data_IF_919792765944
#
_entry.id   IF_919792765944
#
_cell.length_a   1.000
_cell.length_b   1.000
_cell.length_c   1.000
_cell.angle_alpha   90.00
_cell.angle_beta   90.00
_cell.angle_gamma   90.00
#
_symmetry.space_group_name_H-M   'P 1'
#
loop_
_entity.id
_entity.type
_entity.pdbx_description
1 polymer ?
#
# COMPACT_ATOMS: atom_id res chain seq x y z
N UNK A 1 2.62 -17.06 4.93
CA UNK A 1 1.72 -16.62 3.95
C UNK A 1 2.41 -16.28 3.16
N UNK A 2 1.96 -17.05 1.67
CA UNK A 2 2.79 -16.68 0.24
C UNK A 2 2.34 -16.05 -0.53
N UNK A 3 3.21 -14.62 -0.73
CA UNK A 3 2.55 -13.71 -1.91
C UNK A 3 3.34 -14.22 -3.33
N UNK A 4 2.24 -14.28 -4.09
CA UNK A 4 2.34 -14.57 -5.66
C UNK A 4 2.54 -13.56 -6.52
N UNK A 5 3.44 -13.52 -7.18
CA UNK A 5 3.88 -12.76 -8.29
C UNK A 5 4.11 -13.39 -9.62
N UNK A 6 3.96 -12.74 -10.92
CA UNK A 6 3.69 -13.26 -12.06
C UNK A 6 5.12 -14.45 -12.30
N UNK A 7 6.36 -14.47 -11.90
CA UNK A 7 7.96 -14.67 -11.86
C UNK A 7 7.88 -15.10 -10.96
N UNK A 8 7.76 -15.19 -9.64
CA UNK A 8 8.55 -15.53 -8.21
C UNK A 8 7.40 -15.49 -7.17
N UNK A 9 7.95 -16.18 -6.18
CA UNK A 9 6.70 -15.82 -5.06
C UNK A 9 7.95 -15.06 -3.96
N UNK A 10 7.36 -14.45 -2.73
CA UNK A 10 7.80 -14.40 -1.45
C UNK A 10 7.07 -15.36 -0.35
N UNK A 11 7.83 -15.77 0.01
CA UNK A 11 7.60 -16.88 1.43
C UNK A 11 7.85 -15.54 2.60
N UNK A 12 6.62 -15.25 3.22
CA UNK A 12 6.92 -14.39 4.89
C UNK A 12 6.97 -15.69 5.80
N UNK A 13 6.84 -16.00 5.87
CA UNK A 13 6.61 -17.12 7.04
C UNK A 13 6.22 -16.82 7.93
N UNK A 14 6.49 -16.30 8.97
CA UNK A 14 5.98 -15.39 10.01
C UNK A 14 6.19 -13.89 10.07
N UNK A 15 7.23 -13.69 9.26
CA UNK A 15 8.06 -12.04 9.37
C UNK A 15 6.78 -11.06 8.08
N UNK A 16 7.02 -10.01 8.81
CA UNK A 16 5.99 -8.72 8.15
C UNK A 16 6.82 -8.47 6.76
N UNK A 17 6.35 -8.23 5.49
CA UNK A 17 6.78 -7.41 4.29
C UNK A 17 6.63 -5.91 4.85
N UNK A 18 8.08 -5.52 4.17
CA UNK A 18 7.85 -3.91 4.06
C UNK A 18 7.43 -3.34 2.50
N UNK A 19 7.07 -2.65 2.42
CA UNK A 19 6.46 -1.86 0.69
C UNK A 19 7.22 -0.79 1.13
N UNK A 20 8.27 -0.06 -0.14
CA UNK A 20 8.63 1.10 0.58
C UNK A 20 8.07 1.87 -0.63
N UNK A 21 7.45 2.96 -0.12
CA UNK A 21 7.32 3.96 -1.42
C UNK A 21 8.04 4.97 -1.82
N UNK A 22 7.52 5.21 -3.30
CA UNK A 22 8.46 6.36 -3.88
C UNK A 22 7.61 7.07 -4.81
N UNK A 23 7.23 7.95 -4.81
CA UNK A 23 6.59 9.21 -5.52
C UNK A 23 7.13 9.82 -6.46
N UNK A 24 6.83 9.76 -7.68
CA UNK A 24 7.38 10.45 -8.70
C UNK A 24 6.49 11.68 -9.17
N UNK A 25 6.17 12.70 -7.99
CA UNK A 25 4.95 13.68 -8.71
C UNK A 25 5.73 14.66 -7.85
N UNK A 26 5.53 15.97 -8.73
CA UNK A 26 5.72 16.92 -8.00
C UNK A 26 4.97 17.54 -6.80
N UNK A 27 3.70 16.95 -6.55
CA UNK A 27 2.71 17.31 -5.58
C UNK A 27 2.53 16.41 -4.65
N UNK A 28 3.22 15.24 -4.27
CA UNK A 28 3.08 14.96 -3.26
C UNK A 28 2.73 15.41 -2.34
N UNK A 29 2.17 15.65 -0.67
CA UNK A 29 2.51 16.16 0.05
C UNK A 29 3.61 16.10 1.36
N UNK A 30 4.43 14.67 1.09
CA UNK A 30 5.61 14.85 1.46
C UNK A 30 6.70 14.86 0.49
N UNK A 31 7.07 16.20 1.22
CA UNK A 31 8.66 16.86 0.11
C UNK A 31 9.44 16.03 -0.28
N UNK A 32 9.97 15.73 0.72
CA UNK A 32 11.26 14.29 0.34
C UNK A 32 10.92 12.87 -0.50
N UNK A 33 9.66 12.74 -0.76
CA UNK A 33 9.19 12.03 -1.58
C UNK A 33 8.95 11.93 -3.00
N UNK A 34 9.32 13.47 -3.15
CA UNK A 34 9.39 13.39 -4.77
C UNK A 34 10.39 14.02 -5.39
N UNK A 35 10.33 12.83 -6.34
CA UNK A 35 12.13 12.94 -6.84
C UNK A 35 12.21 12.82 -8.11
N UNK A 36 12.93 12.91 -9.28
CA UNK A 36 12.86 12.73 -10.83
C UNK A 36 12.96 11.03 -10.95
N UNK A 37 13.14 11.07 -11.61
CA UNK A 37 13.26 9.28 -12.47
C UNK A 37 14.73 9.12 -11.71
N UNK A 38 15.87 9.36 -11.94
CA UNK A 38 16.93 8.66 -12.06
C UNK A 38 17.24 8.90 -10.73
N UNK A 39 16.51 9.63 -9.20
CA UNK A 39 16.89 9.50 -8.33
C UNK A 39 15.95 8.63 -7.44
N UNK A 40 14.52 8.45 -8.12
CA UNK A 40 13.59 7.61 -7.76
C UNK A 40 14.51 6.34 -8.10
N UNK A 41 14.94 5.85 -9.02
CA UNK A 41 15.35 4.40 -9.24
C UNK A 41 16.67 4.56 -8.04
N UNK A 42 17.79 5.44 -7.67
CA UNK A 42 18.43 5.03 -6.57
C UNK A 42 17.66 4.79 -5.25
N UNK A 43 16.95 5.89 -5.21
CA UNK A 43 15.75 5.70 -3.44
C UNK A 43 15.74 4.56 -3.56
N UNK A 44 14.80 4.19 -4.64
CA UNK A 44 13.98 2.51 -4.67
C UNK A 44 15.05 1.15 -4.32
N UNK A 45 16.45 1.61 -5.04
CA UNK A 45 17.58 0.63 -4.52
C UNK A 45 17.83 0.59 -3.26
N UNK A 46 17.63 1.62 -2.45
CA UNK A 46 18.73 2.01 -1.30
C UNK A 46 17.02 1.82 -0.57
N UNK A 47 16.14 1.74 -0.63
CA UNK A 47 15.06 1.04 0.42
C UNK A 47 15.42 -0.35 0.28
N UNK A 48 15.36 -0.89 -0.99
CA UNK A 48 15.11 -2.48 -1.26
C UNK A 48 16.76 -3.04 -0.39
N UNK A 49 18.01 -2.09 -0.24
CA UNK A 49 18.79 -2.75 0.61
C UNK A 49 18.64 -1.94 2.59
N UNK A 50 17.76 -1.38 2.92
CA UNK A 50 17.13 -1.13 3.66
C UNK A 50 16.45 -2.09 4.64
N UNK A 51 15.59 -2.93 3.49
CA UNK A 51 14.88 -3.99 4.08
C UNK A 51 13.57 -4.04 3.73
N UNK A 52 13.02 -3.23 2.58
CA UNK A 52 11.90 -3.11 1.53
C UNK A 52 11.99 -4.46 1.15
N UNK A 53 10.83 -5.51 0.61
CA UNK A 53 10.72 -6.59 0.22
C UNK A 53 9.90 -6.01 -1.30
N UNK A 54 9.13 -4.79 -1.31
CA UNK A 54 8.20 -4.62 -2.33
C UNK A 54 8.81 -2.51 -2.24
N UNK A 55 8.99 -2.44 -3.99
CA UNK A 55 8.90 -0.93 -3.95
C UNK A 55 7.89 -0.76 -4.81
N UNK A 56 6.76 0.16 -4.02
CA UNK A 56 5.47 0.63 -4.62
C UNK A 56 5.46 2.09 -5.04
N UNK A 57 5.56 2.27 -6.47
CA UNK A 57 5.92 3.42 -7.25
C UNK A 57 4.30 4.09 -7.80
N UNK A 58 4.52 5.41 -7.39
CA UNK A 58 3.57 6.04 -8.20
C UNK A 58 3.51 7.59 -8.45
N UNK A 59 3.08 7.66 -9.32
CA UNK A 59 3.50 9.41 -10.37
C UNK A 59 1.90 10.28 -10.34
N UNK A 60 0.99 9.71 -9.49
CA UNK A 60 -0.20 10.75 -9.59
C UNK A 60 -1.35 10.47 -8.20
N UNK A 61 -0.91 11.86 -7.35
CA UNK A 61 -1.47 11.70 -5.93
C UNK A 61 -2.62 11.37 -6.23
N UNK A 62 -3.50 10.92 -4.93
CA UNK A 62 -4.72 10.69 -4.49
C UNK A 62 -5.70 12.05 -3.74
N UNK A 63 -4.49 12.97 -3.56
CA UNK A 63 -4.61 13.99 -3.03
C UNK A 63 -6.09 15.25 -3.59
N UNK A 64 -6.78 15.27 -3.13
CA UNK A 64 -7.75 16.02 -3.69
C UNK A 64 -7.50 17.29 -4.27
N UNK A 65 -6.51 17.93 -3.95
CA UNK A 65 -5.70 19.16 -4.35
C UNK A 65 -5.30 19.34 -5.45
N UNK A 66 -4.18 17.98 -5.84
CA UNK A 66 -3.20 17.16 -6.66
C UNK A 66 -3.65 17.53 -8.18
N UNK A 67 -2.60 18.12 -8.63
CA UNK A 67 -2.94 18.18 -10.44
C UNK A 67 -3.27 16.74 -10.75
N UNK A 68 -3.91 16.82 -11.90
CA UNK A 68 -4.18 15.61 -12.44
C UNK A 68 -2.89 15.71 -13.74
N UNK A 69 -2.50 14.16 -14.27
CA UNK A 69 -1.78 14.06 -15.22
C UNK A 69 -2.14 13.29 -16.21
N UNK A 70 -2.21 13.14 -17.67
CA UNK A 70 -2.51 12.45 -18.35
C UNK A 70 -1.85 10.83 -18.23
N UNK A 71 -2.76 9.60 -18.30
CA UNK A 71 -2.46 8.35 -18.30
C UNK A 71 -0.75 7.88 -19.28
N UNK A 72 -0.23 8.94 -20.08
CA UNK A 72 0.61 8.78 -21.28
C UNK A 72 2.27 9.36 -20.32
N UNK A 73 1.49 10.78 -19.61
CA UNK A 73 2.31 11.20 -18.82
C UNK A 73 2.91 10.30 -17.56
N UNK A 74 2.05 9.90 -17.19
CA UNK A 74 2.48 8.87 -15.76
C UNK A 74 3.12 7.50 -15.99
N UNK A 75 2.55 6.84 -17.27
CA UNK A 75 3.79 5.81 -17.93
C UNK A 75 4.71 6.22 -18.19
N UNK A 76 4.94 7.67 -18.68
CA UNK A 76 6.45 8.13 -18.91
C UNK A 76 7.10 8.30 -18.21
N UNK A 77 6.59 8.74 -16.58
CA UNK A 77 7.68 8.51 -15.16
C UNK A 77 7.85 7.18 -14.92
N UNK A 78 6.45 6.60 -14.95
CA UNK A 78 6.77 5.17 -14.19
C UNK A 78 7.43 3.44 -14.72
N UNK A 79 7.40 4.06 -15.91
CA UNK A 79 7.77 2.72 -16.68
C UNK A 79 9.30 2.72 -16.82
N UNK A 80 10.44 3.55 -17.30
CA UNK A 80 12.06 3.61 -16.85
C UNK A 80 12.32 2.76 -15.43
N UNK A 81 11.37 3.20 -14.17
CA UNK A 81 11.94 2.94 -13.10
C UNK A 81 11.53 1.64 -12.73
N UNK A 82 10.33 0.92 -13.10
CA UNK A 82 9.54 -0.59 -13.17
C UNK A 82 10.60 -1.36 -13.61
N UNK A 83 11.25 -0.63 -14.81
CA UNK A 83 12.26 -1.48 -15.68
C UNK A 83 13.86 -2.07 -15.52
N UNK A 84 13.78 -0.54 -14.90
CA UNK A 84 15.09 -0.41 -13.62
C UNK A 84 15.12 -0.87 -12.76
N UNK A 85 14.27 -1.37 -11.82
CA UNK A 85 13.99 -1.90 -10.65
C UNK A 85 14.12 -3.64 -11.02
N UNK A 86 13.13 -3.76 -12.29
CA UNK A 86 12.94 -5.59 -12.55
C UNK A 86 14.10 -5.90 -13.00
N UNK A 87 15.55 -5.36 -13.69
CA UNK A 87 16.56 -5.56 -13.81
C UNK A 87 17.48 -5.78 -12.59
N UNK A 88 17.56 -5.72 -11.97
CA UNK A 88 17.50 -5.64 -10.55
C UNK A 88 17.11 -6.92 -9.34
N UNK A 89 16.12 -7.34 -9.56
CA UNK A 89 15.24 -8.28 -9.15
C UNK A 89 14.75 -7.73 -8.12
N UNK A 90 14.37 -6.89 -8.01
CA UNK A 90 13.95 -5.79 -7.11
C UNK A 90 12.10 -6.11 -7.60
N UNK A 91 11.20 -6.20 -6.71
CA UNK A 91 9.82 -6.70 -6.57
C UNK A 91 8.93 -5.48 -6.87
N UNK A 92 7.98 -4.88 -7.86
CA UNK A 92 7.64 -3.39 -7.95
C UNK A 92 6.24 -3.50 -7.80
N UNK A 93 5.53 -2.55 -7.23
CA UNK A 93 3.98 -2.48 -7.37
C UNK A 93 3.82 -1.51 -7.84
N UNK A 94 2.80 -1.16 -8.80
CA UNK A 94 2.21 0.11 -9.34
C UNK A 94 1.25 1.13 -8.38
N UNK A 95 1.43 1.95 -7.41
CA UNK A 95 -0.09 2.95 -7.69
C UNK A 95 -0.39 3.59 -8.12
N UNK A 96 -1.73 2.82 -9.11
CA UNK A 96 -2.26 3.61 -9.70
C UNK A 96 -3.81 3.10 -9.97
N UNK A 97 -5.06 3.91 -10.24
CA UNK A 97 -6.16 3.33 -10.36
C UNK A 97 -6.90 3.62 -12.32
N UNK A 98 -5.72 3.40 -12.27
CA UNK A 98 -6.05 3.90 -14.02
C UNK A 98 -5.73 2.35 -15.10
N UNK A 99 -6.55 1.66 -15.61
CA UNK A 99 -6.24 0.93 -16.29
C UNK A 99 -5.46 0.69 -17.33
N UNK A 100 -5.53 1.78 -18.09
CA UNK A 100 -4.51 2.11 -19.43
C UNK A 100 -3.00 2.33 -18.91
N UNK A 101 -2.73 3.10 -17.67
CA UNK A 101 -1.33 3.39 -17.47
C UNK A 101 -0.76 1.70 -16.53
N UNK A 102 -1.97 1.19 -15.83
CA UNK A 102 -1.67 -0.48 -15.57
C UNK A 102 -1.02 -1.49 -16.63
N UNK A 103 -1.36 -1.41 -17.82
CA UNK A 103 -1.24 -2.33 -19.41
C UNK A 103 -0.40 -1.47 -19.71
N UNK A 104 -0.05 -0.84 -19.94
CA UNK A 104 1.67 0.29 -20.47
C UNK A 104 2.63 0.20 -19.75
N UNK A 105 2.64 -0.27 -18.20
CA UNK A 105 3.64 -0.45 -17.65
C UNK A 105 4.05 -1.21 -17.13
N UNK A 106 3.09 -2.62 -16.87
CA UNK A 106 3.10 -4.18 -16.97
C UNK A 106 3.89 -4.80 -18.07
N UNK A 107 4.26 -4.49 -18.95
CA UNK A 107 5.44 -4.75 -19.91
C UNK A 107 7.13 -4.72 -19.09
N UNK A 108 7.11 -3.58 -18.05
CA UNK A 108 8.45 -3.23 -17.74
C UNK A 108 8.75 -4.41 -16.67
N UNK A 109 8.38 -5.38 -16.58
CA UNK A 109 8.48 -6.53 -15.21
C UNK A 109 7.75 -6.13 -13.99
N UNK A 110 6.38 -5.29 -14.31
CA UNK A 110 5.50 -4.98 -12.89
C UNK A 110 5.36 -6.62 -12.18
N UNK A 111 4.87 -6.52 -10.77
CA UNK A 111 5.10 -7.53 -9.99
C UNK A 111 3.27 -7.15 -9.40
N UNK A 112 3.13 -6.36 -9.03
CA UNK A 112 2.22 -5.83 -8.19
C UNK A 112 0.76 -4.80 -8.53
N UNK A 113 -0.07 -4.43 -8.79
CA UNK A 113 -1.34 -3.64 -9.12
C UNK A 113 -1.44 -2.98 -7.68
N UNK A 114 -1.40 -1.88 -6.84
CA UNK A 114 -1.63 -1.70 -5.66
C UNK A 114 -3.05 -0.21 -6.23
N UNK A 115 -4.57 -0.79 -6.38
CA UNK A 115 -5.65 0.32 -6.54
C UNK A 115 -6.49 0.59 -5.98
N UNK A 116 -6.16 1.90 -5.17
CA UNK A 116 -6.60 2.95 -4.36
C UNK A 116 -8.91 2.82 -4.89
N UNK A 117 -9.05 2.70 -5.63
CA UNK A 117 -10.29 2.74 -6.22
C UNK A 117 -10.45 1.30 -6.05
N UNK A 118 -10.21 0.51 -5.10
CA UNK A 118 -10.67 -0.78 -4.74
C UNK A 118 -10.99 -2.02 -5.57
N UNK A 119 -10.57 -1.72 -7.03
CA UNK A 119 -10.48 -2.65 -8.29
C UNK A 119 -12.04 -2.63 -8.72
N UNK A 120 -13.06 -1.46 -8.59
CA UNK A 120 -14.03 -1.40 -9.00
C UNK A 120 -14.21 -1.36 -10.81
N UNK A 121 -13.18 -1.02 -11.24
CA UNK A 121 -12.75 -0.97 -12.89
C UNK A 121 -12.61 -2.43 -13.33
N UNK A 122 -13.52 -2.89 -14.25
CA UNK A 122 -13.51 -4.43 -14.69
C UNK A 122 -12.62 -4.33 -16.51
N UNK A 123 -12.24 -3.18 -16.25
CA UNK A 123 -11.05 -2.88 -17.20
C UNK A 123 -9.18 -3.49 -16.39
N UNK A 124 -9.48 -3.15 -14.89
CA UNK A 124 -8.08 -3.43 -14.22
C UNK A 124 -8.23 -5.13 -13.85
N UNK A 125 -9.37 -5.37 -14.31
CA UNK A 125 -9.29 -6.76 -14.14
C UNK A 125 -8.84 -7.30 -15.56
N UNK A 126 -9.08 -6.93 -16.35
CA UNK A 126 -8.45 -7.43 -17.56
C UNK A 126 -7.37 -7.53 -17.88
N UNK A 127 -6.64 -6.14 -17.06
CA UNK A 127 -5.26 -6.28 -17.18
C UNK A 127 -4.73 -6.93 -16.44
N UNK A 128 -5.05 -6.84 -15.09
CA UNK A 128 -4.42 -8.60 -13.82
C UNK A 128 -4.50 -9.48 -14.72
N UNK A 129 -5.32 -10.37 -15.29
CA UNK A 129 -5.55 -11.31 -15.91
C UNK A 129 -4.55 -11.27 -17.11
N UNK A 130 -4.53 -10.62 -17.91
CA UNK A 130 -3.55 -10.42 -19.25
C UNK A 130 -2.03 -10.58 -19.19
N UNK A 131 -1.95 -10.05 -17.38
CA UNK A 131 -0.40 -9.58 -17.30
C UNK A 131 -0.12 -11.36 -16.03
N UNK A 132 -0.89 -11.48 -15.84
CA UNK A 132 -0.94 -12.65 -14.31
C UNK A 132 -0.40 -11.82 -13.20
N UNK A 133 -1.02 -10.80 -13.18
CA UNK A 133 -1.10 -9.87 -11.71
C UNK A 133 -1.47 -10.11 -10.85
N UNK A 134 -1.29 -9.85 -9.55
CA UNK A 134 -2.19 -9.70 -8.18
C UNK A 134 -2.46 -8.51 -7.89
N UNK A 135 -3.28 -7.88 -7.25
CA UNK A 135 -3.76 -6.50 -6.99
C UNK A 135 -4.40 -6.56 -5.43
N UNK A 136 -3.37 -5.28 -4.74
CA UNK A 136 -4.08 -4.92 -3.84
C UNK A 136 -5.40 -4.09 -3.78
N UNK A 137 -6.24 -4.51 -3.18
CA UNK A 137 -7.80 -3.94 -3.37
C UNK A 137 -8.02 -2.66 -1.90
N UNK A 138 -7.90 -1.78 -2.27
CA UNK A 138 -8.34 -0.86 -0.96
C UNK A 138 -9.84 -0.49 -0.77
N UNK A 139 -10.23 -0.21 0.42
CA UNK A 139 -11.19 0.11 0.75
C UNK A 139 -10.86 1.67 0.68
N UNK A 140 -12.40 2.44 -0.32
CA UNK A 140 -12.27 3.72 -0.10
C UNK A 140 -14.10 4.23 -0.41
N UNK A 141 -14.92 4.99 0.28
CA UNK A 141 -16.03 5.41 -0.26
C UNK A 141 -15.89 6.38 -1.52
N UNK A 142 -16.23 6.22 -2.07
CA UNK A 142 -16.03 7.30 -3.83
C UNK A 142 -15.14 6.54 -4.90
N UNK A 143 -14.93 7.74 -5.47
CA UNK A 143 -13.86 7.56 -6.26
C UNK A 143 -12.18 8.59 -6.20
N UNK A 144 -11.36 8.13 -6.25
CA UNK A 144 -10.14 8.44 -6.06
C UNK A 144 -10.26 10.32 -6.62
N UNK A 145 -9.47 11.18 -5.73
CA UNK A 145 -9.53 12.67 -5.80
C UNK A 145 -10.89 12.98 -5.47
N UNK A 146 -11.97 11.88 -5.43
CA UNK A 146 -13.35 12.63 -5.57
C UNK A 146 -13.85 11.94 -3.95
N UNK A 147 -13.83 11.14 -3.53
CA UNK A 147 -13.73 10.66 -1.92
C UNK A 147 -14.49 11.31 -1.08
N UNK A 148 -14.33 13.11 -1.25
CA UNK A 148 -14.54 13.79 0.11
C UNK A 148 -16.06 14.80 -0.64
N UNK A 149 -16.35 13.98 -1.92
CA UNK A 149 -17.36 14.32 -2.08
C UNK A 149 -18.86 13.63 -1.70
N UNK A 150 -18.69 12.08 -1.07
CA UNK A 150 -19.07 11.56 -0.78
C UNK A 150 -19.35 11.52 0.89
N UNK A 151 -20.50 11.20 1.60
CA UNK A 151 -20.30 10.84 2.64
C UNK A 151 -19.68 10.30 3.84
N UNK A 152 -18.45 10.41 4.44
CA UNK A 152 -17.63 9.75 5.11
C UNK A 152 -18.13 9.62 6.32
N UNK A 153 -19.24 9.73 6.87
CA UNK A 153 -20.33 9.09 8.04
C UNK A 153 -20.57 7.50 8.16
N UNK A 154 -19.62 6.68 8.96
CA UNK A 154 -20.13 5.42 8.90
C UNK A 154 -20.97 4.72 10.66
N UNK A 155 -22.16 4.19 10.31
CA UNK A 155 -22.85 3.45 11.16
C UNK A 155 -21.93 2.20 11.42
N UNK A 156 -21.80 1.75 10.93
CA UNK A 156 -20.58 0.19 11.35
C UNK A 156 -19.40 0.05 10.21
N UNK A 157 -18.30 0.57 10.26
CA UNK A 157 -17.16 0.73 9.85
C UNK A 157 -16.73 -0.72 9.42
N UNK A 158 -16.66 -1.10 10.13
CA UNK A 158 -16.22 -2.55 10.40
C UNK A 158 -16.96 -3.50 9.29
N UNK A 159 -17.99 -3.43 9.90
CA UNK A 159 -19.01 -4.27 8.71
C UNK A 159 -19.00 -3.76 7.16
N UNK A 160 -18.78 -2.81 7.27
CA UNK A 160 -18.66 -2.34 5.84
C UNK A 160 -17.97 -2.41 5.48
N UNK A 161 -16.09 -1.72 5.51
CA UNK A 161 -14.60 -2.16 5.11
C UNK A 161 -14.94 -3.87 4.60
N UNK A 162 -15.09 -4.82 5.84
CA UNK A 162 -15.45 -6.11 5.78
C UNK A 162 -16.02 -6.76 4.30
N UNK A 163 -17.13 -6.06 4.19
CA UNK A 163 -18.35 -6.72 2.92
C UNK A 163 -17.84 -6.24 1.66
N UNK A 164 -17.13 -4.66 1.78
CA UNK A 164 -16.64 -4.60 0.80
C UNK A 164 -15.23 -5.40 -0.07
N UNK A 165 -14.77 -5.44 0.98
CA UNK A 165 -13.23 -6.33 0.66
C UNK A 165 -13.56 -7.63 0.27
N UNK A 166 -14.46 -7.89 0.95
CA UNK A 166 -15.55 -9.65 0.67
C UNK A 166 -15.78 -9.56 -0.61
N UNK A 167 -16.68 -9.04 -1.41
CA UNK A 167 -16.92 -8.71 -2.40
C UNK A 167 -16.09 -8.02 -3.64
N UNK A 168 -15.29 -7.33 -3.44
CA UNK A 168 -13.97 -7.43 -4.03
C UNK A 168 -13.04 -8.63 -4.28
N UNK A 169 -12.86 -9.02 -3.26
CA UNK A 169 -11.66 -10.42 -3.66
C UNK A 169 -12.67 -11.03 -4.64
N UNK A 170 -14.06 -11.52 -4.18
CA UNK A 170 -14.66 -12.57 -4.62
C UNK A 170 -14.94 -12.59 -6.53
N UNK A 171 -15.03 -10.78 -6.43
CA UNK A 171 -15.28 -10.31 -7.79
C UNK A 171 -13.77 -10.45 -8.74
N UNK A 172 -12.62 -9.95 -8.73
CA UNK A 172 -11.75 -10.21 -9.16
C UNK A 172 -10.63 -11.55 -9.07
N UNK A 173 -10.90 -12.55 -8.38
CA UNK A 173 -10.70 -13.70 -8.12
C UNK A 173 -10.96 -14.43 -9.07
N UNK A 174 -12.45 -14.14 -9.03
CA UNK A 174 -13.13 -15.27 -9.99
C UNK A 174 -13.32 -14.66 -11.35
N UNK A 175 -13.18 -13.62 -11.54
CA UNK A 175 -12.93 -12.73 -12.88
C UNK A 175 -11.23 -13.63 -13.31
N UNK A 176 -10.20 -13.24 -12.79
CA UNK A 176 -9.13 -13.11 -13.16
C UNK A 176 -8.03 -14.20 -12.95
N UNK A 177 -8.18 -15.56 -11.67
CA UNK A 177 -7.53 -16.21 -11.32
C UNK A 177 -6.15 -15.89 -10.63
N UNK A 178 -6.60 -14.20 -10.13
CA UNK A 178 -5.33 -13.88 -9.86
C UNK A 178 -5.31 -14.09 -8.09
N UNK A 179 -4.62 -13.72 -7.15
CA UNK A 179 -4.27 -13.68 -5.95
C UNK A 179 -5.15 -12.03 -5.64
N UNK A 180 -6.09 -12.08 -4.62
CA UNK A 180 -6.32 -10.75 -3.91
C UNK A 180 -5.20 -10.43 -2.32
N UNK A 181 -4.46 -9.04 -2.34
CA UNK A 181 -4.79 -8.66 -1.41
C UNK A 181 -5.48 -7.52 -0.63
N UNK A 182 -5.67 -7.13 0.56
CA UNK A 182 -6.40 -6.05 1.01
C UNK A 182 -5.87 -5.36 1.91
N UNK A 183 -6.98 -3.75 1.37
CA UNK A 183 -6.08 -2.80 2.26
C UNK A 183 -7.42 -1.80 2.64
N UNK A 184 -7.70 -2.58 4.21
CA UNK A 184 -8.61 -1.28 4.99
C UNK A 184 -9.15 0.07 4.60
N UNK A 185 -7.99 0.99 4.12
CA UNK A 185 -7.83 2.13 3.69
C UNK A 185 -7.73 3.53 5.10
N UNK A 186 -6.70 2.90 5.94
CA UNK A 186 -6.40 3.92 6.75
C UNK A 186 -6.47 5.10 6.07
N UNK A 187 -6.85 6.29 7.06
CA UNK A 187 -6.86 7.79 6.44
C UNK A 187 -7.39 8.01 5.19
N UNK A 188 -8.03 6.98 4.27
CA UNK A 188 -9.18 7.68 3.16
C UNK A 188 -10.61 7.54 4.06
N UNK A 189 -10.61 9.20 3.75
CA UNK A 189 -12.57 9.03 4.16
C UNK A 189 -12.95 8.53 5.66
N UNK A 190 -11.88 8.30 6.46
CA UNK A 190 -12.17 7.94 7.90
C UNK A 190 -11.44 8.82 8.98
N UNK A 191 -12.32 9.06 9.63
CA UNK A 191 -12.35 9.99 10.87
C UNK A 191 -10.96 8.99 11.70
N UNK A 192 -10.28 9.87 12.64
CA UNK A 192 -9.11 9.42 13.68
C UNK A 192 -10.40 7.75 14.37
N UNK A 193 -11.24 8.31 14.68
CA UNK A 193 -11.85 7.02 15.60
C UNK A 193 -12.38 5.81 14.94
N UNK A 194 -12.70 6.35 13.30
CA UNK A 194 -12.82 4.94 12.31
C UNK A 194 -11.49 4.15 12.47
N UNK A 195 -10.32 4.88 12.27
CA UNK A 195 -8.93 4.48 12.17
C UNK A 195 -8.90 3.56 13.07
N UNK A 196 -9.43 3.97 14.61
CA UNK A 196 -8.89 3.38 15.85
C UNK A 196 -9.90 1.89 15.69
N UNK A 197 -11.12 2.25 15.00
CA UNK A 197 -11.97 1.04 15.27
C UNK A 197 -11.67 -0.17 13.77
N UNK A 198 -11.13 0.14 13.11
CA UNK A 198 -10.27 -0.70 11.99
C UNK A 198 -9.23 -1.22 12.32
N UNK A 199 -8.00 -0.16 13.38
CA UNK A 199 -7.26 -1.25 14.00
C UNK A 199 -7.27 -2.31 14.84
N UNK A 200 -8.55 -1.84 15.54
CA UNK A 200 -9.03 -3.10 16.32
C UNK A 200 -9.36 -4.14 15.96
N UNK A 201 -10.17 -3.96 14.35
CA UNK A 201 -10.99 -5.21 13.88
C UNK A 201 -9.86 -5.79 12.64
N UNK A 202 -8.89 -5.41 12.50
CA UNK A 202 -7.66 -6.33 11.53
C UNK A 202 -7.60 -7.92 11.87
N UNK A 203 -8.13 -8.08 13.30
CA UNK A 203 -7.96 -9.53 13.20
C UNK A 203 -9.24 -10.12 12.20
N UNK A 204 -9.94 -9.27 12.04
CA UNK A 204 -11.60 -10.09 11.50
C UNK A 204 -11.49 -10.26 10.19
N UNK A 205 -10.72 -9.37 9.48
CA UNK A 205 -10.03 -9.34 8.08
C UNK A 205 -8.98 -10.59 7.70
N UNK A 206 -8.52 -11.43 9.02
CA UNK A 206 -8.11 -12.24 8.56
C UNK A 206 -9.32 -13.91 8.50
N UNK A 207 -10.22 -13.77 8.61
CA UNK A 207 -10.67 -14.64 8.15
C UNK A 207 -11.40 -14.62 6.51
N UNK A 208 -10.71 -13.36 5.51
CA UNK A 208 -11.11 -13.29 4.75
C UNK A 208 -9.75 -14.39 3.70
N UNK A 209 -8.88 -14.67 4.44
CA UNK A 209 -7.68 -15.40 3.97
C UNK A 209 -6.74 -14.97 2.79
N UNK A 210 -6.52 -13.45 3.12
CA UNK A 210 -5.56 -12.94 2.08
C UNK A 210 -4.81 -11.68 2.86
N UNK A 211 -3.55 -11.79 1.67
CA UNK A 211 -2.63 -10.94 2.76
C UNK A 211 -3.14 -9.44 2.81
N UNK A 212 -2.64 -8.65 4.41
CA UNK A 212 -3.73 -7.91 4.52
C UNK A 212 -2.12 -6.42 4.50
N UNK A 213 -2.30 -5.55 3.99
CA UNK A 213 -1.61 -4.87 3.64
C UNK A 213 -1.85 -3.16 4.49
N UNK A 214 -1.36 -2.93 5.32
CA UNK A 214 -1.39 -1.46 6.12
C UNK A 214 -0.85 0.05 5.95
N UNK A 215 -0.95 1.00 5.79
CA UNK A 215 -0.56 2.22 4.65
C UNK A 215 -1.05 3.21 5.83
N UNK A 216 -0.02 3.02 6.74
CA UNK A 216 -0.73 4.46 7.73
C UNK A 216 0.45 5.68 8.03
N UNK A 217 1.42 5.72 6.69
CA UNK A 217 2.39 6.06 7.41
C UNK A 217 2.44 8.04 6.78
N UNK A 218 2.73 8.56 7.67
CA UNK A 218 2.71 10.26 7.83
C UNK A 218 1.19 10.32 7.71
N UNK A 219 0.19 9.99 7.79
CA UNK A 219 -1.34 10.23 7.50
C UNK A 219 -1.66 11.20 8.63
N UNK A 220 -2.78 12.33 8.09
CA UNK A 220 -2.58 13.34 8.95
C UNK A 220 -3.54 12.50 10.26
N UNK A 221 -4.48 11.96 10.44
CA UNK A 221 -5.51 11.16 11.23
C UNK A 221 -4.52 10.68 12.58
N UNK A 222 -3.29 10.49 11.97
CA UNK A 222 -2.43 10.07 13.36
C UNK A 222 -1.87 11.56 13.79
N UNK A 223 -1.96 12.34 13.40
CA UNK A 223 -1.99 14.39 14.12
C UNK A 223 -3.02 14.25 15.10
N UNK A 224 -4.24 13.87 13.99
CA UNK A 224 -5.25 13.92 14.91
C UNK A 224 -5.40 12.78 16.06
N UNK A 225 -5.34 11.56 16.15
CA UNK A 225 -4.56 10.93 17.54
C UNK A 225 -3.67 11.13 18.48
N UNK A 226 -2.42 11.84 18.13
CA UNK A 226 -1.73 12.31 19.06
C UNK A 226 -2.42 13.65 19.44
N UNK A 227 -3.40 14.58 19.45
CA UNK A 227 -4.01 15.77 19.47
C UNK A 227 -3.48 16.94 19.77
N UNK A 228 -2.51 16.52 18.26
CA UNK A 228 -1.54 18.41 18.30
C UNK A 228 -2.36 18.64 17.15
N UNK A 229 -3.29 18.36 16.52
CA UNK A 229 -4.15 18.89 15.60
C UNK A 229 -3.25 19.04 14.27
N UNK A 230 -3.15 19.67 12.84
CA UNK A 230 -2.39 19.50 11.64
C UNK A 230 -0.61 19.86 12.16
N UNK A 231 -0.09 18.71 13.07
CA UNK A 231 1.13 18.88 13.11
C UNK A 231 1.88 18.10 12.32
N UNK A 232 2.88 18.98 11.43
CA UNK A 232 3.50 18.90 10.18
C UNK A 232 5.17 18.31 10.53
N UNK A 233 5.25 18.31 12.13
CA UNK A 233 6.58 18.00 12.75
C UNK A 233 7.12 16.17 12.08
N UNK A 234 7.49 16.15 11.11
CA UNK A 234 8.37 14.69 10.46
C UNK A 234 8.83 13.96 11.71
N UNK A 235 9.16 14.23 12.41
CA UNK A 235 10.03 12.93 13.22
C UNK A 235 8.68 12.67 14.33
N UNK A 236 8.19 13.27 14.82
CA UNK A 236 6.65 13.38 15.67
C UNK A 236 5.47 12.46 14.50
N UNK A 237 5.37 12.62 13.64
CA UNK A 237 4.71 11.62 12.47
C UNK A 237 5.25 10.50 12.07
N UNK A 238 7.00 10.04 12.37
CA UNK A 238 7.53 9.26 11.91
C UNK A 238 7.07 8.17 13.16
N UNK A 239 7.16 8.80 14.55
CA UNK A 239 6.93 8.13 16.03
C UNK A 239 5.50 7.30 15.59
N UNK A 240 4.61 8.34 15.58
CA UNK A 240 3.52 7.68 15.42
C UNK A 240 3.01 6.55 14.02
N UNK A 241 3.55 6.65 13.36
CA UNK A 241 3.63 5.74 11.97
C UNK A 241 4.07 4.67 12.54
N UNK A 242 5.68 4.67 13.21
CA UNK A 242 5.79 3.01 14.26
C UNK A 242 4.90 2.53 14.83
N UNK A 243 4.23 3.01 15.92
CA UNK A 243 3.78 2.83 16.71
C UNK A 243 2.63 2.54 16.28
N UNK A 244 1.73 3.41 15.36
CA UNK A 244 0.60 2.83 14.47
C UNK A 244 1.05 1.35 13.79
N UNK A 245 1.98 0.88 13.46
CA UNK A 245 2.56 -0.10 12.83
C UNK A 245 2.77 -1.02 13.18
N UNK A 246 3.44 -0.82 14.62
CA UNK A 246 3.58 -2.07 15.18
C UNK A 246 2.60 -2.51 15.90
N UNK A 247 1.50 -2.02 16.13
CA UNK A 247 0.13 -2.25 16.78
C UNK A 247 -0.82 -3.37 15.48
N UNK A 248 -0.79 -2.47 14.61
CA UNK A 248 -0.90 -3.67 13.44
C UNK A 248 -0.50 -4.82 12.90
N UNK A 249 0.66 -4.62 13.42
CA UNK A 249 1.68 -6.36 12.62
C UNK A 249 1.13 -6.86 13.64
N UNK A 250 1.23 -6.95 15.15
CA UNK A 250 0.84 -7.36 16.07
C UNK A 250 -0.64 -7.91 16.17
N UNK A 251 -1.40 -7.18 15.29
CA UNK A 251 -3.01 -7.60 14.54
C UNK A 251 -3.11 -8.24 13.89
N UNK A 252 -2.23 -8.64 13.17
CA UNK A 252 -1.89 -9.53 11.71
C UNK A 252 -1.53 -8.87 10.46
N UNK A 253 -1.38 -7.88 10.76
CA UNK A 253 -0.62 -7.31 9.27
C UNK A 253 0.15 -7.95 8.28
N UNK A 254 0.57 -8.17 7.29
CA UNK A 254 1.23 -8.83 6.96
C UNK A 254 2.22 -8.02 5.75
N UNK A 255 1.64 -6.94 5.32
CA UNK A 255 2.98 -5.88 4.50
C UNK A 255 2.57 -4.52 5.39
N UNK A 256 3.45 -3.63 5.71
CA UNK A 256 3.11 -2.27 6.07
C UNK A 256 4.03 -1.33 4.94
N UNK A 257 3.12 -0.47 4.13
CA UNK A 257 3.26 0.30 3.68
C UNK A 257 4.33 1.85 3.55
N UNK A 258 5.29 2.35 3.38
CA UNK A 258 5.76 3.02 4.36
C UNK A 258 7.13 4.06 3.75
N UNK A 259 7.19 5.14 3.75
CA UNK A 259 8.03 6.09 3.60
C UNK A 259 9.76 5.61 4.17
N UNK A 260 9.38 5.05 5.40
CA UNK A 260 10.91 5.00 6.40
C UNK A 260 11.03 4.08 6.43
N UNK A 261 11.91 3.18 4.94
CA UNK A 261 11.90 1.83 5.30
C UNK A 261 12.77 1.35 6.70
N UNK A 262 14.07 2.03 6.50
CA UNK A 262 15.29 1.61 7.50
C UNK A 262 14.51 1.30 9.30
N UNK A 263 13.56 2.56 9.52
CA UNK A 263 12.97 2.30 10.77
C UNK A 263 11.49 1.84 11.23
N UNK A 264 11.22 1.64 10.00
CA UNK A 264 10.18 -0.07 9.84
C UNK A 264 11.14 -0.99 9.95
N UNK A 265 11.86 -1.39 8.98
CA UNK A 265 12.55 -2.64 9.14
C UNK A 265 12.71 -3.10 10.66
N UNK A 266 13.51 -2.10 11.44
CA UNK A 266 14.26 -1.90 12.77
C UNK A 266 12.93 -2.72 13.83
N UNK A 267 11.91 -1.96 13.68
CA UNK A 267 10.44 -2.08 14.24
C UNK A 267 9.87 -3.72 14.22
N UNK A 268 9.71 -3.94 12.32
CA UNK A 268 9.59 -5.27 12.72
C UNK A 268 10.25 -6.30 12.77
N UNK A 269 11.41 -6.02 12.54
CA UNK A 269 12.56 -6.98 13.41
C UNK A 269 12.25 -7.48 14.54
N UNK A 270 11.90 -6.66 15.71
CA UNK A 270 12.08 -6.60 16.58
C UNK A 270 10.47 -7.48 16.92
N UNK A 271 9.48 -7.19 16.52
CA UNK A 271 8.13 -7.81 16.85
C UNK A 271 8.26 -9.67 15.96
N UNK A 272 8.54 -9.30 15.19
CA UNK A 272 8.48 -10.89 14.09
C UNK A 272 9.81 -11.70 14.92
N UNK A 273 10.58 -11.71 15.50
CA UNK A 273 11.63 -11.71 16.85
C UNK A 273 11.04 -12.57 17.46
N UNK A 274 9.90 -11.68 18.66
CA UNK A 274 8.86 -12.00 19.38
C UNK A 274 8.05 -13.41 19.13
N UNK A 275 7.33 -12.92 17.90
CA UNK A 275 6.01 -13.97 17.26
C UNK A 275 7.06 -15.02 17.10
N UNK A 276 8.54 -15.41 17.08
CA UNK A 276 9.61 -16.71 17.21
C UNK A 276 8.68 -16.96 18.22
N UNK A 277 8.51 -18.20 18.58
CA UNK A 277 8.11 -18.91 19.90
C UNK A 277 9.28 -19.59 20.52
N UNK A 278 10.20 -19.80 19.61
CA UNK A 278 11.47 -20.93 20.13
C UNK A 278 12.56 -19.58 20.18
N UNK A 279 12.80 -18.23 20.16
CA UNK A 279 14.10 -17.11 20.39
C UNK A 279 14.11 -17.50 21.86
N UNK A 280 15.24 -18.16 22.21
CA UNK A 280 16.23 -18.10 23.19
C UNK A 280 17.43 -17.45 23.41
N UNK A 281 17.78 -16.27 23.29
CA UNK A 281 19.32 -15.83 23.39
C UNK A 281 19.70 -16.26 23.92
N UNK A 282 21.22 -16.44 23.68
CA UNK A 282 22.49 -17.21 24.22
C UNK A 282 22.73 -16.42 25.08
#
# INVERSE_FOLDING_TARGET
>A
MLLQFPNQTLDLGQRTAIMGIVNVSNDSPIAFSRVRSDEAIARAIQMSQDGADIIDIGAHSTATKAYSISADEEVSRIYPIVQALAKEGIITSLDTWTPSVAKNVAPAGLHLINDVSGAQNLEMHEVAKEFSLPICIMHMRGLPKLHREVSQEYDDIESEVFNFLEASITSFEKHTGQQAWIDPGFGFGKSATDNLTLLRALPRLHTLNRPILVSASRKGFLSELMMQGDSQDTAELLSATLAFNALAVLKGANIIRVHDVAAAHAMTSIIDTEKQKDYMPE
#
